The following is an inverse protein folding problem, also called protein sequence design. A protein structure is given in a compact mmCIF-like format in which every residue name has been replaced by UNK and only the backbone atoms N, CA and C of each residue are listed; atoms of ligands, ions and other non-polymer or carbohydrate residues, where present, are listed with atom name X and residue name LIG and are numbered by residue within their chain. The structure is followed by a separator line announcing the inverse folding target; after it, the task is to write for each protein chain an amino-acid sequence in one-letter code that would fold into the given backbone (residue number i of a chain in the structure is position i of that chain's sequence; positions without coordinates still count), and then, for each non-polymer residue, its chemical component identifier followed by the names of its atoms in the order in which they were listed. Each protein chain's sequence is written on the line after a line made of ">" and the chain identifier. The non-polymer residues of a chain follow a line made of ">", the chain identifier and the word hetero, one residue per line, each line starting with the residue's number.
data_IF_064013130635
#
_entry.id   IF_064013130635
#
_cell.length_a   1.000
_cell.length_b   1.000
_cell.length_c   1.000
_cell.angle_alpha   90.00
_cell.angle_beta   90.00
_cell.angle_gamma   90.00
#
_symmetry.space_group_name_H-M   'P 1'
#
loop_
_entity.id
_entity.type
_entity.pdbx_description
1 polymer ?
#
# COMPACT_ATOMS: atom_id res chain seq x y z
N UNK A 1 4.51 13.84 4.04
CA UNK A 1 4.23 12.59 5.93
C UNK A 1 4.36 11.10 5.22
N UNK A 2 4.93 10.28 5.71
CA UNK A 2 4.75 8.70 5.14
C UNK A 2 3.44 8.27 5.06
N UNK A 3 3.14 7.56 3.96
CA UNK A 3 2.32 6.46 4.45
C UNK A 3 2.26 5.10 5.21
N UNK A 4 1.38 4.35 6.20
CA UNK A 4 1.67 3.19 6.68
C UNK A 4 0.88 2.38 6.25
N UNK A 5 0.87 1.67 5.80
CA UNK A 5 0.04 0.15 5.34
C UNK A 5 0.08 -0.91 6.38
N UNK A 6 -0.41 -1.33 7.37
CA UNK A 6 -0.72 -2.29 8.56
C UNK A 6 -2.02 -2.93 8.43
N UNK A 7 -2.38 -4.04 7.55
CA UNK A 7 -3.37 -5.01 7.90
C UNK A 7 -3.65 -6.26 9.03
N UNK A 8 -2.56 -6.17 10.01
CA UNK A 8 -2.44 -7.09 10.92
C UNK A 8 -3.23 -6.79 12.49
N UNK A 9 -2.49 -5.08 12.85
CA UNK A 9 -3.32 -4.63 14.37
C UNK A 9 -4.31 -4.44 14.30
N UNK A 10 -5.24 -4.78 13.20
CA UNK A 10 -6.43 -4.02 13.56
C UNK A 10 -7.50 -4.96 12.88
N UNK A 11 -7.31 -6.14 12.21
CA UNK A 11 -7.72 -6.89 11.50
C UNK A 11 -8.21 -8.04 13.40
N UNK A 12 -9.83 -8.78 12.11
CA UNK A 12 -10.26 -9.55 13.17
C UNK A 12 -10.23 -11.08 12.08
N UNK A 13 -9.82 -12.17 12.40
CA UNK A 13 -9.44 -13.45 11.33
C UNK A 13 -10.94 -13.95 11.28
N UNK A 14 -11.72 -13.80 9.98
CA UNK A 14 -12.94 -14.21 9.79
C UNK A 14 -13.76 -15.65 10.57
N UNK A 15 -12.21 -16.43 11.10
CA UNK A 15 -12.29 -18.20 11.60
C UNK A 15 -11.91 -17.81 12.70
N UNK A 16 -11.53 -16.75 13.28
CA UNK A 16 -10.31 -16.79 14.33
C UNK A 16 -10.70 -15.49 15.46
N UNK A 17 -10.80 -15.99 16.85
CA UNK A 17 -10.59 -14.79 17.72
C UNK A 17 -9.57 -12.98 17.36
N UNK A 18 -8.39 -13.66 16.72
CA UNK A 18 -7.22 -13.04 16.98
C UNK A 18 -6.83 -12.93 15.59
N UNK A 19 -6.53 -12.37 15.13
CA UNK A 19 -5.59 -12.17 13.45
C UNK A 19 -4.69 -12.74 13.59
N UNK A 20 -3.82 -13.75 13.43
CA UNK A 20 -2.81 -14.39 13.61
C UNK A 20 -1.78 -13.94 11.89
N UNK A 21 -0.95 -12.82 12.18
CA UNK A 21 -0.49 -11.97 11.20
C UNK A 21 0.39 -12.98 10.19
N UNK A 22 0.81 -14.08 11.23
CA UNK A 22 2.11 -15.12 10.91
C UNK A 22 1.98 -15.74 9.70
N UNK A 23 0.43 -16.18 10.09
CA UNK A 23 -0.35 -17.37 9.05
C UNK A 23 -0.81 -16.84 7.61
N UNK A 24 0.12 -15.21 7.45
CA UNK A 24 -0.43 -14.92 5.96
C UNK A 24 0.89 -14.47 5.02
N UNK A 25 0.86 -14.71 4.35
CA UNK A 25 1.64 -13.91 3.32
C UNK A 25 1.03 -12.61 2.73
N UNK A 26 1.54 -11.63 2.01
CA UNK A 26 1.14 -10.29 1.81
C UNK A 26 1.46 -9.71 0.52
N UNK A 27 1.33 -9.56 -0.39
CA UNK A 27 1.68 -8.48 -1.54
C UNK A 27 0.53 -7.38 -1.78
N UNK A 28 1.45 -6.79 -1.99
CA UNK A 28 0.77 -4.58 -2.10
C UNK A 28 0.91 -4.43 -3.75
N UNK A 29 -0.18 -3.79 -3.84
CA UNK A 29 -0.45 -3.17 -5.12
C UNK A 29 -0.64 -1.77 -4.69
N UNK A 30 -0.81 -0.64 -5.90
CA UNK A 30 -0.75 0.52 -5.82
C UNK A 30 -1.41 1.07 -7.50
N UNK A 31 -2.15 2.11 -7.55
CA UNK A 31 -2.24 2.69 -8.85
C UNK A 31 -2.65 4.56 -8.66
N UNK A 32 -2.55 5.09 -9.47
CA UNK A 32 -3.12 6.04 -9.96
C UNK A 32 -4.85 6.16 -9.70
N UNK A 33 -5.52 6.32 -8.68
CA UNK A 33 -7.11 6.53 -9.04
C UNK A 33 -7.68 7.38 -9.64
N UNK A 34 -7.84 7.58 -11.15
CA UNK A 34 -8.44 8.82 -11.73
C UNK A 34 -9.65 8.46 -12.03
N UNK A 35 -10.48 7.15 -11.63
CA UNK A 35 -11.88 7.35 -12.20
C UNK A 35 -13.39 6.97 -10.84
N UNK A 36 -13.96 7.53 -10.75
CA UNK A 36 -15.36 7.00 -9.90
C UNK A 36 -15.94 6.20 -9.42
N UNK A 37 -15.41 5.09 -9.57
CA UNK A 37 -15.56 3.67 -9.21
C UNK A 37 -14.59 2.71 -8.61
N UNK A 38 -14.35 2.66 -6.78
CA UNK A 38 -14.28 2.02 -5.78
C UNK A 38 -15.06 0.71 -4.56
N UNK A 39 -13.79 0.01 -5.00
CA UNK A 39 -12.66 -0.54 -5.44
C UNK A 39 -12.36 -0.65 -7.15
N UNK A 40 -11.53 0.05 -7.64
CA UNK A 40 -11.61 -0.47 -8.95
C UNK A 40 -10.41 -1.53 -8.99
N UNK A 41 -11.15 -2.52 -9.71
CA UNK A 41 -11.29 -3.86 -9.45
C UNK A 41 -10.06 -4.83 -10.92
N UNK A 42 -10.59 -3.85 -12.12
CA UNK A 42 -10.24 -3.82 -12.92
C UNK A 42 -8.73 -3.49 -13.64
N UNK A 43 -8.31 -3.87 -14.61
CA UNK A 43 -7.20 -3.95 -15.41
C UNK A 43 -5.86 -4.91 -14.60
N UNK A 44 -5.11 -5.13 -15.45
CA UNK A 44 -3.51 -5.84 -14.19
C UNK A 44 -3.01 -5.19 -13.11
N UNK A 45 -2.82 -5.50 -12.23
CA UNK A 45 -2.17 -4.84 -10.97
C UNK A 45 -0.52 -4.89 -10.77
N UNK A 46 -0.08 -4.80 -11.18
CA UNK A 46 1.64 -4.85 -10.46
C UNK A 46 1.60 -4.60 -9.58
N UNK A 47 2.78 -5.37 -8.78
CA UNK A 47 2.79 -5.51 -7.19
C UNK A 47 3.64 -4.33 -6.86
N UNK A 48 3.16 -3.52 -5.94
CA UNK A 48 3.69 -1.99 -5.45
C UNK A 48 5.35 -1.93 -5.81
N UNK A 49 6.26 -3.17 -5.26
CA UNK A 49 7.61 -3.19 -5.71
C UNK A 49 8.12 -3.79 -7.05
N UNK A 50 7.33 -4.14 -7.97
CA UNK A 50 7.51 -4.54 -9.04
C UNK A 50 8.41 -3.15 -10.02
N UNK A 51 9.42 -3.72 -10.80
CA UNK A 51 10.45 -2.86 -11.04
C UNK A 51 10.19 -2.79 -12.97
N UNK A 52 9.09 -3.43 -13.16
CA UNK A 52 8.91 -3.61 -14.88
C UNK A 52 8.92 -2.26 -15.35
N UNK A 53 9.59 -1.64 -15.94
CA UNK A 53 8.71 -0.44 -16.85
C UNK A 53 7.73 -1.08 -17.94
N UNK A 54 6.85 -1.23 -17.27
CA UNK A 54 5.53 -1.41 -18.58
C UNK A 54 4.89 -0.10 -18.82
N UNK A 55 4.60 0.41 -20.19
CA UNK A 55 4.54 1.42 -21.00
C UNK A 55 2.68 1.34 -20.71
N UNK A 56 1.74 0.44 -20.11
CA UNK A 56 0.64 0.14 -20.87
C UNK A 56 0.44 0.09 -18.85
N UNK A 57 0.90 -0.16 -17.93
CA UNK A 57 0.63 -0.16 -16.79
C UNK A 57 2.14 0.66 -16.14
N UNK A 58 2.41 1.76 -15.52
CA UNK A 58 3.48 1.98 -15.25
C UNK A 58 3.15 1.93 -13.64
N UNK A 59 4.31 1.47 -12.83
CA UNK A 59 4.29 1.60 -11.66
C UNK A 59 3.67 3.14 -11.53
N UNK A 60 2.58 2.91 -10.09
CA UNK A 60 2.06 4.17 -9.15
C UNK A 60 3.30 5.34 -8.35
N UNK A 61 4.56 4.49 -8.61
CA UNK A 61 5.75 5.44 -7.42
C UNK A 61 6.21 6.27 -8.81
N UNK A 62 6.67 7.34 -8.82
CA UNK A 62 7.40 8.27 -9.12
C UNK A 62 9.27 8.48 -9.06
N UNK A 63 9.43 7.98 -7.64
CA UNK A 63 10.84 8.03 -7.21
C UNK A 63 11.33 6.97 -6.82
N UNK A 64 11.58 5.75 -7.60
CA UNK A 64 12.59 5.10 -7.16
C UNK A 64 13.67 5.08 -7.56
N UNK A 65 13.94 5.92 -7.87
CA UNK A 65 15.53 5.99 -8.11
C UNK A 65 16.59 7.31 -7.16
N UNK A 66 16.90 6.36 -5.77
CA UNK A 66 18.02 6.83 -4.99
C UNK A 66 17.77 6.42 -3.82
N UNK A 67 18.99 5.34 -4.04
CA UNK A 67 19.55 4.17 -2.51
C UNK A 67 18.54 3.86 -1.99
N UNK A 68 17.03 3.95 -2.46
CA UNK A 68 16.29 3.02 -1.40
C UNK A 68 14.96 2.71 -2.54
N UNK A 69 13.87 1.78 -2.44
CA UNK A 69 12.83 1.57 -2.97
C UNK A 69 11.83 2.39 -2.96
N UNK A 70 11.85 4.23 -1.85
CA UNK A 70 10.62 4.67 -1.61
C UNK A 70 9.44 3.67 -0.82
N UNK A 71 9.96 2.48 -0.26
CA UNK A 71 9.22 1.19 -0.06
C UNK A 71 9.72 0.92 1.10
N UNK A 72 9.40 0.75 2.28
CA UNK A 72 10.02 0.12 3.92
C UNK A 72 9.06 -1.06 3.93
N UNK A 73 9.06 -2.28 3.68
CA UNK A 73 8.26 -3.48 4.40
C UNK A 73 9.19 -3.17 5.82
N UNK A 74 8.17 -3.89 6.48
CA UNK A 74 8.26 -3.90 8.20
C UNK A 74 7.57 -5.49 8.08
N UNK A 75 7.66 -5.67 9.52
CA UNK A 75 7.07 -6.73 10.07
C UNK A 75 6.88 -6.77 11.73
N UNK A 76 5.87 -5.57 11.64
CA UNK A 76 5.00 -5.62 12.86
C UNK A 76 4.65 -6.64 13.88
N UNK A 77 4.67 -7.38 12.88
CA UNK A 77 3.77 -8.71 14.16
C UNK A 77 4.62 -9.98 13.72
N UNK A 78 5.84 -9.95 13.89
CA UNK A 78 7.00 -10.95 13.28
C UNK A 78 6.88 -12.01 11.90
N UNK A 79 5.81 -11.13 11.56
CA UNK A 79 5.21 -11.96 9.82
C UNK A 79 6.55 -11.01 8.63
N UNK A 80 7.14 -11.78 8.07
CA UNK A 80 8.08 -10.90 7.03
C UNK A 80 6.79 -10.05 6.08
N UNK A 81 6.69 -8.87 6.02
CA UNK A 81 6.45 -8.02 4.92
C UNK A 81 4.82 -7.98 5.53
N UNK A 82 4.81 -7.97 6.92
CA UNK A 82 3.11 -7.75 7.37
C UNK A 82 2.73 -6.20 7.38
N UNK A 83 3.47 -5.19 7.21
CA UNK A 83 3.29 -3.95 6.49
C UNK A 83 4.08 -3.21 5.74
N UNK A 84 3.69 -2.23 5.23
CA UNK A 84 4.22 -1.85 4.13
C UNK A 84 4.44 0.19 4.51
N UNK A 85 5.10 1.21 4.45
CA UNK A 85 6.20 2.40 4.96
C UNK A 85 5.84 2.52 3.25
N UNK A 86 5.36 3.48 2.40
CA UNK A 86 5.78 4.27 1.24
C UNK A 86 6.40 5.86 2.00
N UNK A 87 7.01 6.12 0.95
CA UNK A 87 7.73 7.35 1.53
C UNK A 87 7.41 8.36 0.87
N UNK A 88 6.80 9.23 1.33
CA UNK A 88 6.08 10.50 0.75
C UNK A 88 6.84 11.30 -0.58
N UNK A 89 8.39 11.04 -0.65
CA UNK A 89 9.04 11.15 -1.69
C UNK A 89 8.90 10.57 -2.98
N UNK A 90 7.90 9.00 -2.92
CA UNK A 90 8.14 8.42 -4.32
C UNK A 90 6.69 8.56 -4.26
N UNK A 91 5.63 9.59 -3.86
CA UNK A 91 4.21 9.74 -4.35
C UNK A 91 4.15 10.65 -4.76
N UNK A 92 3.19 11.12 -5.92
CA UNK A 92 3.18 12.39 -6.54
C UNK A 92 2.01 13.67 -6.00
N UNK A 93 2.15 14.78 -5.32
CA UNK A 93 1.24 15.63 -5.38
C UNK A 93 0.07 15.97 -5.49
N UNK A 94 -1.21 16.09 -5.51
CA UNK A 94 -2.24 16.37 -6.20
C UNK A 94 -2.78 15.18 -6.88
N UNK A 95 -2.32 13.95 -6.33
CA UNK A 95 -2.97 12.41 -6.80
C UNK A 95 -3.69 11.76 -5.59
N UNK A 96 -4.57 10.87 -6.17
CA UNK A 96 -5.16 9.93 -5.51
C UNK A 96 -4.54 8.95 -6.11
N UNK A 97 -4.52 8.34 -4.56
CA UNK A 97 -3.98 6.82 -5.01
C UNK A 97 -4.89 5.55 -4.35
N UNK A 98 -5.18 4.78 -5.22
CA UNK A 98 -5.84 3.43 -4.44
C UNK A 98 -4.89 2.31 -4.09
N UNK A 99 -4.43 1.52 -2.89
CA UNK A 99 -3.59 1.02 -2.07
C UNK A 99 -4.51 -0.14 -1.88
N UNK A 100 -3.76 -1.30 -2.29
CA UNK A 100 -4.53 -3.01 -2.00
C UNK A 100 -3.86 -3.66 -1.33
N UNK A 101 -3.83 -4.47 -0.54
CA UNK A 101 -2.95 -5.19 0.07
C UNK A 101 -3.89 -6.82 -0.31
N UNK A 102 -3.27 -7.51 -0.95
CA UNK A 102 -3.58 -9.06 -1.02
C UNK A 102 -2.75 -10.12 0.69
N UNK A 103 -4.09 -10.66 0.41
CA UNK A 103 -3.70 -11.43 1.68
C UNK A 103 -3.58 -13.11 1.28
N UNK A 104 -3.10 -13.87 0.96
CA UNK A 104 -3.17 -15.58 0.85
C UNK A 104 -2.36 -16.10 2.16
N UNK A 105 -3.64 -16.42 2.74
CA UNK A 105 -2.97 -17.82 4.00
C UNK A 105 -2.34 -18.60 3.38
N UNK A 106 -0.89 -18.83 4.49
CA UNK A 106 0.62 -20.12 3.56
C UNK A 106 0.14 -21.14 4.06
N UNK A 107 -0.82 -21.84 4.61
CA UNK A 107 -1.11 -23.51 4.31
C UNK A 107 -2.49 -23.91 3.53
N UNK A 108 -3.13 -22.80 3.52
CA UNK A 108 -4.48 -22.63 2.22
C UNK A 108 -4.53 -21.57 1.59
N UNK A 109 -4.12 -21.46 -0.09
CA UNK A 109 -4.20 -20.63 -0.84
C UNK A 109 -5.54 -20.27 -1.46
N UNK A 110 -6.78 -21.12 -0.88
CA UNK A 110 -8.23 -21.01 -1.09
C UNK A 110 -8.83 -19.63 -0.08
N UNK A 111 -7.75 -19.56 1.22
CA UNK A 111 -8.37 -18.69 2.15
C UNK A 111 -7.10 -17.67 1.64
N UNK A 112 -8.46 -16.21 1.04
CA UNK A 112 -7.68 -14.94 0.83
C UNK A 112 -8.44 -13.76 1.66
N UNK A 113 -7.67 -12.74 1.68
CA UNK A 113 -8.12 -11.28 2.21
C UNK A 113 -7.98 -10.66 1.03
N UNK A 114 -8.45 -9.15 0.85
CA UNK A 114 -7.62 -8.31 0.42
C UNK A 114 -8.43 -6.79 1.17
N UNK A 115 -7.57 -5.80 1.81
CA UNK A 115 -7.88 -4.96 2.02
C UNK A 115 -7.83 -3.32 0.38
N UNK A 116 -8.41 -2.53 0.88
CA UNK A 116 -8.08 -1.71 0.32
C UNK A 116 -8.53 0.01 0.68
N UNK A 117 -7.49 0.74 0.61
CA UNK A 117 -7.37 2.09 1.14
C UNK A 117 -6.93 2.88 -0.15
N UNK A 118 -8.01 4.50 -0.03
CA UNK A 118 -7.54 5.54 -1.11
C UNK A 118 -6.99 6.81 -0.28
N UNK A 119 -6.52 6.85 -0.84
CA UNK A 119 -5.12 8.17 -0.21
C UNK A 119 -5.01 9.58 -0.99
N UNK A 120 -5.16 10.87 -0.74
CA UNK A 120 -4.89 11.66 -1.33
C UNK A 120 -3.40 12.43 -0.83
N UNK A 121 -2.80 12.55 -1.94
CA UNK A 121 -1.55 13.18 -1.36
C UNK A 121 -1.33 14.94 -1.81
N UNK A 122 -2.16 15.41 -0.88
CA UNK A 122 -2.29 16.93 -0.76
C UNK A 122 -0.83 17.79 -0.94
N UNK A 123 -0.86 19.15 -1.69
CA UNK A 123 0.00 20.02 -1.00
C UNK A 123 -0.12 20.92 -0.15
N UNK A 124 0.12 20.40 1.37
CA UNK A 124 0.16 21.44 2.53
C UNK A 124 0.75 22.04 2.37
N UNK A 125 1.24 23.02 1.92
CA UNK A 125 1.97 25.09 2.05
C UNK A 125 1.89 24.06 3.72
N UNK A 126 3.33 24.67 4.49
CA UNK A 126 3.35 24.93 5.95
C UNK A 126 2.61 26.22 6.45
N UNK A 127 1.46 26.03 6.77
CA UNK A 127 0.96 27.27 7.31
C UNK A 127 2.13 27.98 8.30
N UNK A 128 2.54 28.95 7.92
CA UNK A 128 3.56 30.15 8.53
C UNK A 128 1.86 30.89 9.37
N UNK A 129 1.92 30.61 10.69
CA UNK A 129 1.48 31.45 11.44
C UNK A 129 2.89 32.60 11.88
N UNK A 130 2.48 33.67 11.09
CA UNK A 130 3.19 34.83 11.43
C UNK A 130 2.56 34.99 13.02
N UNK A 131 3.39 35.50 13.72
CA UNK A 131 2.77 36.23 14.88
C UNK A 131 3.70 38.05 14.99
N UNK A 132 3.09 38.46 14.69
CA UNK A 132 3.54 39.81 14.81
C UNK A 132 3.24 40.44 15.69
#
# INVERSE_FOLDING_TARGET
>A
QDLLLDPGTFSVDPDEVTFDATKWKYTYYCRIYDLYNFPNIQGILLSIDDSTIDPYNPSCLSNRSGNGTGLIFGNLTSSPNSSLTVLSGSLQSNRMYQFMVYMENRKNSSIQATGYVLATVEVTHPQLIAVG
#
